data_IF_580447854726
#
_entry.id   IF_580447854726
#
_cell.length_a   1.000
_cell.length_b   1.000
_cell.length_c   1.000
_cell.angle_alpha   90.00
_cell.angle_beta   90.00
_cell.angle_gamma   90.00
#
_symmetry.space_group_name_H-M   'P 1'
#
loop_
_entity.id
_entity.type
_entity.pdbx_description
1 polymer ?
#
# COMPACT_ATOMS: atom_id res chain seq x y z
N UNK A 1 -3.18 14.92 -14.37
CA UNK A 1 -2.14 13.42 -14.19
C UNK A 1 -3.73 12.38 -14.41
N UNK A 2 -3.36 11.16 -15.36
CA UNK A 2 -4.39 10.36 -15.38
C UNK A 2 -4.39 9.73 -14.28
N UNK A 3 -5.66 8.58 -13.78
CA UNK A 3 -5.75 7.59 -12.47
C UNK A 3 -4.51 6.46 -12.95
N UNK A 4 -4.20 6.83 -14.24
CA UNK A 4 -2.91 5.26 -14.48
C UNK A 4 -1.51 5.54 -13.73
N UNK A 5 -1.49 7.36 -13.89
CA UNK A 5 -0.44 7.63 -13.58
C UNK A 5 -0.26 7.79 -11.52
N UNK A 6 -1.48 7.83 -11.43
CA UNK A 6 -1.52 8.27 -10.16
C UNK A 6 -1.88 6.58 -9.16
N UNK A 7 -1.77 5.61 -9.67
CA UNK A 7 -1.54 4.29 -9.67
C UNK A 7 -0.44 3.88 -9.62
N UNK A 8 0.40 4.54 -10.52
CA UNK A 8 1.72 3.64 -10.79
C UNK A 8 2.64 4.03 -9.76
N UNK A 9 2.11 5.53 -9.42
CA UNK A 9 3.24 6.71 -7.95
C UNK A 9 2.55 5.53 -7.21
N UNK A 10 1.09 5.87 -6.89
CA UNK A 10 0.69 4.92 -5.48
C UNK A 10 1.11 3.08 -5.28
N UNK A 11 1.59 2.38 -6.48
CA UNK A 11 2.09 1.09 -6.28
C UNK A 11 3.86 1.36 -5.88
N UNK A 12 4.63 2.63 -6.38
CA UNK A 12 5.78 2.17 -6.09
C UNK A 12 5.79 3.10 -4.70
N UNK A 13 5.11 3.74 -4.28
CA UNK A 13 5.15 4.12 -2.54
C UNK A 13 5.28 3.01 -1.90
N UNK A 14 3.97 1.96 -1.99
CA UNK A 14 3.78 0.89 -1.23
C UNK A 14 4.90 0.03 -1.42
N UNK A 15 5.59 -0.16 -2.49
CA UNK A 15 6.65 -0.98 -2.46
C UNK A 15 7.96 -0.30 -1.97
N UNK A 16 7.92 0.85 -1.82
CA UNK A 16 9.36 1.83 -1.16
C UNK A 16 8.53 1.19 0.60
N UNK A 17 7.97 1.13 0.84
CA UNK A 17 7.39 1.56 2.51
C UNK A 17 7.18 0.10 2.80
N UNK A 18 6.78 -1.20 1.78
CA UNK A 18 7.02 -2.60 2.22
C UNK A 18 8.91 -2.75 2.63
N UNK A 19 9.73 -1.91 1.71
CA UNK A 19 11.10 -2.12 1.94
C UNK A 19 12.28 -1.56 3.39
N UNK A 20 11.06 -0.25 3.66
CA UNK A 20 11.34 -0.01 5.13
C UNK A 20 10.94 -0.62 6.66
N UNK A 21 9.56 -1.12 6.34
CA UNK A 21 8.91 -1.60 7.24
C UNK A 21 8.65 -3.29 7.07
N UNK A 22 9.34 -3.90 6.58
CA UNK A 22 8.47 -5.42 6.07
C UNK A 22 7.60 -6.01 6.90
N UNK A 23 8.09 -6.26 8.02
CA UNK A 23 6.95 -6.64 9.20
C UNK A 23 5.90 -5.68 9.53
N UNK A 24 5.85 -4.77 9.91
CA UNK A 24 4.60 -4.25 10.03
C UNK A 24 3.73 -3.68 9.16
N UNK A 25 4.28 -3.83 7.56
CA UNK A 25 3.61 -3.72 6.44
C UNK A 25 2.51 -4.92 6.51
N UNK A 26 3.73 -6.06 6.25
CA UNK A 26 3.13 -7.08 6.38
C UNK A 26 1.65 -7.84 7.14
N UNK A 27 1.76 -6.91 8.35
CA UNK A 27 0.93 -7.49 9.81
C UNK A 27 -0.39 -6.45 9.44
N UNK A 28 -0.01 -4.87 8.51
CA UNK A 28 -1.09 -4.37 8.62
C UNK A 28 -2.73 -4.90 7.43
N UNK A 29 -2.50 -6.03 6.67
CA UNK A 29 -3.56 -7.38 6.30
C UNK A 29 -4.17 -7.28 7.42
N UNK A 30 -3.84 -7.88 8.85
CA UNK A 30 -4.82 -7.81 10.02
C UNK A 30 -6.00 -6.83 10.11
N UNK A 31 -5.71 -5.06 9.49
CA UNK A 31 -6.60 -4.32 10.42
C UNK A 31 -7.35 -3.99 9.00
N UNK A 32 -7.14 -5.04 7.42
CA UNK A 32 -8.06 -4.86 6.38
C UNK A 32 -9.64 -5.05 6.79
N UNK A 33 -10.54 -4.91 7.79
CA UNK A 33 -11.84 -5.44 7.73
C UNK A 33 -12.46 -5.68 6.85
N UNK A 34 -12.75 -4.58 5.61
CA UNK A 34 -13.49 -4.31 4.62
C UNK A 34 -13.01 -6.17 3.69
N UNK A 35 -11.61 -5.84 3.43
CA UNK A 35 -11.15 -7.13 2.57
C UNK A 35 -11.70 -8.81 3.16
N UNK A 36 -11.52 -8.96 4.78
CA UNK A 36 -11.75 -9.96 5.25
C UNK A 36 -13.51 -10.13 5.55
N UNK A 37 -14.13 -9.37 5.76
CA UNK A 37 -15.96 -9.29 5.33
C UNK A 37 -15.95 -9.21 3.82
N UNK A 38 -15.47 -9.25 3.05
CA UNK A 38 -16.05 -9.55 1.66
C UNK A 38 -15.22 -11.29 1.68
N UNK A 39 -14.12 -11.91 1.96
CA UNK A 39 -13.53 -12.82 1.90
C UNK A 39 -14.20 -13.93 3.13
N UNK A 40 -15.20 -13.18 4.13
CA UNK A 40 -16.05 -14.06 4.52
C UNK A 40 -17.43 -14.15 3.80
N UNK A 41 -17.93 -13.25 2.98
CA UNK A 41 -19.10 -13.29 2.28
C UNK A 41 -19.07 -13.84 1.26
N UNK A 42 -17.98 -14.44 0.82
CA UNK A 42 -17.88 -15.60 -0.27
C UNK A 42 -17.29 -17.29 0.54
N UNK A 43 -16.94 -16.88 1.61
CA UNK A 43 -16.50 -18.36 1.60
C UNK A 43 -17.18 -18.85 3.06
N UNK A 44 -17.97 -18.30 4.12
CA UNK A 44 -18.59 -18.89 5.31
C UNK A 44 -20.10 -19.31 4.66
N UNK A 45 -20.93 -18.89 3.03
CA UNK A 45 -21.83 -18.81 2.55
C UNK A 45 -22.73 -17.66 3.17
N UNK A 46 -23.81 -17.58 2.27
CA UNK A 46 -24.65 -16.31 2.34
C UNK A 46 -25.33 -16.06 3.87
N UNK A 47 -25.78 -16.53 4.65
CA UNK A 47 -26.66 -15.80 5.72
C UNK A 47 -25.01 -15.55 6.71
N UNK A 48 -24.57 -16.22 6.70
CA UNK A 48 -23.47 -15.94 7.95
C UNK A 48 -22.32 -15.07 7.42
N UNK A 49 -21.87 -15.35 5.96
CA UNK A 49 -21.16 -14.33 4.95
C UNK A 49 -21.62 -13.18 5.04
N UNK A 50 -22.57 -12.36 4.74
CA UNK A 50 -22.96 -11.42 4.72
C UNK A 50 -23.52 -10.52 5.86
N UNK A 51 -23.82 -11.19 7.10
CA UNK A 51 -23.82 -10.91 8.20
C UNK A 51 -22.33 -10.30 9.03
N UNK A 52 -21.05 -11.63 8.49
CA UNK A 52 -19.75 -10.49 8.98
C UNK A 52 -19.62 -9.37 7.82
N UNK A 53 -19.74 -9.21 6.91
CA UNK A 53 -19.40 -8.21 6.17
C UNK A 53 -20.39 -6.81 6.52
N UNK A 54 -21.59 -6.94 6.88
CA UNK A 54 -22.49 -6.01 7.09
C UNK A 54 -21.84 -5.65 8.80
N UNK A 55 -21.83 -6.47 9.45
CA UNK A 55 -20.82 -6.08 10.78
C UNK A 55 -19.75 -5.10 10.67
N UNK A 56 -18.38 -5.87 10.18
CA UNK A 56 -17.62 -5.45 9.84
C UNK A 56 -17.67 -3.66 8.81
N UNK A 57 -18.73 -3.82 8.00
CA UNK A 57 -18.89 -2.14 7.61
C UNK A 57 -19.01 -1.60 7.99
N UNK A 58 -20.58 -1.63 8.93
CA UNK A 58 -21.21 -1.28 9.91
C UNK A 58 -20.15 -0.21 10.99
N UNK A 59 -19.21 -1.51 11.44
CA UNK A 59 -18.21 -0.90 12.60
C UNK A 59 -17.17 0.07 12.08
N UNK A 60 -16.67 0.03 10.88
CA UNK A 60 -15.94 0.41 9.83
C UNK A 60 -16.30 1.98 9.47
N UNK A 61 -17.23 1.88 9.26
CA UNK A 61 -18.31 3.76 8.86
C UNK A 61 -18.45 4.54 10.35
N UNK A 62 -18.82 3.51 11.55
CA UNK A 62 -19.40 3.98 12.79
C UNK A 62 -17.70 4.85 12.85
N UNK A 63 -16.73 3.82 13.28
CA UNK A 63 -15.57 4.02 13.52
C UNK A 63 -14.83 6.06 12.65
N UNK A 64 -15.33 5.51 11.27
CA UNK A 64 -14.59 6.83 11.16
C UNK A 64 -15.68 8.05 11.30
N UNK A 65 -16.91 7.71 11.02
CA UNK A 65 -17.91 8.70 11.47
C UNK A 65 -17.54 9.55 13.07
N UNK A 66 -17.28 8.68 13.88
CA UNK A 66 -17.18 8.89 15.77
C UNK A 66 -15.53 9.98 15.04
N UNK A 67 -14.59 9.14 14.03
CA UNK A 67 -13.56 10.06 14.59
C UNK A 67 -13.67 11.10 13.86
N UNK A 68 -14.43 11.66 12.53
CA UNK A 68 -14.75 12.67 11.62
C UNK A 68 -15.29 13.82 12.99
N UNK A 69 -16.61 13.30 13.67
CA UNK A 69 -16.99 14.19 14.83
C UNK A 69 -16.04 14.58 15.29
N UNK A 70 -15.29 13.91 16.06
CA UNK A 70 -14.05 14.22 17.02
C UNK A 70 -13.23 15.64 15.97
N UNK A 71 -12.90 14.77 15.07
CA UNK A 71 -12.35 16.34 14.24
C UNK A 71 -12.80 17.36 13.86
N UNK A 72 -13.84 17.55 13.88
CA UNK A 72 -15.07 18.83 14.05
C UNK A 72 -14.90 18.59 11.90
N UNK A 73 -14.57 17.56 11.43
CA UNK A 73 -14.60 17.26 9.48
C UNK A 73 -16.23 16.61 9.40
N UNK A 74 -17.62 17.31 9.38
CA UNK A 74 -18.54 17.00 9.07
C UNK A 74 -18.93 16.65 7.21
N UNK A 75 -18.14 17.39 6.97
CA UNK A 75 -18.47 17.74 5.07
C UNK A 75 -17.89 16.30 4.79
N UNK A 76 -17.20 15.71 5.34
CA UNK A 76 -16.48 14.19 4.88
C UNK A 76 -17.57 13.27 4.38
N UNK A 77 -18.11 13.66 5.70
CA UNK A 77 -19.56 12.34 5.50
C UNK A 77 -19.96 11.60 4.39
N UNK A 78 -20.46 13.27 3.45
CA UNK A 78 -20.89 12.72 2.14
C UNK A 78 -20.29 11.66 1.73
N UNK A 79 -19.05 11.25 1.89
CA UNK A 79 -18.75 10.53 1.04
C UNK A 79 -17.98 8.88 1.86
N UNK A 80 -18.96 8.78 2.86
CA UNK A 80 -18.96 7.63 3.55
C UNK A 80 -19.11 6.63 2.99
N UNK A 81 -19.87 6.45 1.93
CA UNK A 81 -20.12 5.39 0.78
C UNK A 81 -19.07 5.14 -0.09
N UNK A 82 -17.98 6.02 -0.24
CA UNK A 82 -16.81 5.70 -0.95
C UNK A 82 -15.70 4.57 0.04
N UNK A 83 -15.92 4.73 0.97
CA UNK A 83 -14.80 4.15 1.87
C UNK A 83 -14.72 3.16 1.83
N UNK A 84 -15.77 2.16 1.67
CA UNK A 84 -15.61 0.95 1.61
C UNK A 84 -14.70 0.80 0.17
N UNK A 85 -15.16 1.15 -1.36
CA UNK A 85 -14.05 1.12 -2.50
C UNK A 85 -12.98 1.71 -2.51
N UNK A 86 -12.68 2.66 -1.46
CA UNK A 86 -11.25 2.69 -1.05
C UNK A 86 -10.17 1.81 -0.31
N UNK A 87 -10.88 1.73 0.87
CA UNK A 87 -10.35 0.18 1.36
C UNK A 87 -10.38 -1.35 0.83
N UNK A 88 -10.83 -1.15 -0.34
CA UNK A 88 -10.46 -2.38 -1.02
C UNK A 88 -9.60 -2.15 -2.28
N UNK A 89 -9.39 -0.96 -2.56
CA UNK A 89 -8.28 -0.38 -3.58
C UNK A 89 -6.89 -0.43 -2.38
N UNK A 90 -7.33 -0.24 -1.12
CA UNK A 90 -5.97 0.19 -0.38
C UNK A 90 -5.52 -1.32 -0.01
N UNK A 91 -6.46 -2.44 -0.06
CA UNK A 91 -5.91 -4.22 -0.09
C UNK A 91 -5.59 -4.57 -1.44
N UNK A 92 -6.27 -4.36 -2.44
CA UNK A 92 -5.67 -4.19 -4.04
C UNK A 92 -4.04 -3.90 -3.77
N UNK A 93 -3.74 -2.39 -3.58
CA UNK A 93 -2.56 -1.97 -3.43
C UNK A 93 -1.61 -3.29 -2.60
N UNK A 94 -1.93 -3.51 -1.29
CA UNK A 94 -1.51 -4.52 -0.38
C UNK A 94 -1.20 -5.48 -0.91
N UNK A 95 -2.10 -6.21 -1.79
CA UNK A 95 -1.95 -7.30 -1.99
C UNK A 95 -0.84 -7.41 -3.71
N UNK A 96 -0.93 -6.25 -4.39
CA UNK A 96 0.44 -5.89 -5.74
C UNK A 96 1.62 -5.49 -5.13
N UNK A 97 2.15 -5.12 -4.19
CA UNK A 97 3.51 -4.94 -3.52
C UNK A 97 3.47 -6.08 -2.55
N UNK A 98 2.58 -7.29 -2.38
CA UNK A 98 2.84 -8.38 -1.90
C UNK A 98 3.78 -9.53 -3.03
N UNK A 99 2.53 -9.34 -3.61
CA UNK A 99 3.12 -10.24 -4.72
C UNK A 99 4.67 -9.75 -5.81
N UNK A 100 5.08 -8.77 -5.96
CA UNK A 100 5.97 -8.22 -6.25
C UNK A 100 6.81 -8.20 -5.33
N UNK A 101 8.04 -9.47 -5.79
CA UNK A 101 9.10 -9.84 -5.20
C UNK A 101 10.67 -9.63 -5.82
N UNK A 102 10.29 -7.87 -6.37
CA UNK A 102 12.08 -7.82 -6.84
C UNK A 102 11.74 -5.78 -5.87
N UNK A 103 12.66 -5.63 -5.57
CA UNK A 103 12.91 -4.27 -5.05
C UNK A 103 14.12 -3.25 -5.81
N UNK A 104 13.99 -2.79 -6.10
CA UNK A 104 14.76 -1.65 -7.02
C UNK A 104 15.57 -0.88 -5.79
N UNK A 105 16.79 -0.49 -5.62
CA UNK A 105 17.51 0.12 -4.28
C UNK A 105 18.56 0.70 -5.08
N UNK A 106 18.80 2.20 -5.50
CA UNK A 106 20.04 2.85 -5.67
C UNK A 106 20.64 2.43 -7.14
N UNK A 107 19.41 2.08 -8.06
CA UNK A 107 19.91 1.91 -9.48
C UNK A 107 20.12 -0.04 -9.98
N UNK A 108 19.99 -0.50 -8.47
CA UNK A 108 20.09 -2.08 -8.29
C UNK A 108 18.84 -2.62 -8.58
N UNK A 109 18.47 -3.91 -8.52
CA UNK A 109 17.27 -4.97 -8.61
C UNK A 109 18.09 -5.52 -7.21
N UNK A 110 17.31 -5.53 -6.27
CA UNK A 110 17.50 -6.63 -4.94
C UNK A 110 16.62 -7.60 -5.23
N UNK A 111 16.58 -9.12 -4.53
CA UNK A 111 15.77 -10.14 -4.23
C UNK A 111 16.21 -10.39 -2.92
N UNK A 112 15.35 -10.33 -2.39
CA UNK A 112 15.24 -10.52 -0.76
C UNK A 112 14.92 -11.65 -0.09
N UNK A 113 15.78 -12.54 0.06
CA UNK A 113 15.97 -13.86 -0.12
C UNK A 113 15.14 -14.42 1.51
N UNK A 114 14.58 -15.54 1.97
CA UNK A 114 13.83 -15.81 3.19
C UNK A 114 14.89 -15.54 4.38
N UNK A 115 16.52 -15.77 4.06
CA UNK A 115 17.18 -16.25 5.08
C UNK A 115 17.82 -14.80 5.16
N UNK A 116 17.17 -13.70 4.94
CA UNK A 116 17.67 -12.09 5.56
C UNK A 116 18.70 -11.87 4.16
N UNK A 117 19.06 -12.48 3.48
CA UNK A 117 20.47 -12.79 2.28
C UNK A 117 19.22 -11.55 1.11
N UNK A 118 20.30 -10.37 0.54
CA UNK A 118 19.95 -9.62 -0.18
C UNK A 118 20.91 -9.29 -1.04
N UNK A 119 20.29 -10.48 -2.54
CA UNK A 119 20.89 -10.54 -3.38
C UNK A 119 20.97 -9.70 -4.43
N UNK A 120 21.74 -9.43 -5.52
CA UNK A 120 21.53 -8.54 -6.18
C UNK A 120 21.38 -9.12 -7.50
N UNK A 121 20.63 -9.04 -8.72
CA UNK A 121 19.73 -9.82 -9.51
C UNK A 121 19.76 -8.73 -10.70
N UNK A 122 19.76 -8.06 -10.40
CA UNK A 122 20.67 -7.03 -12.34
C UNK A 122 20.76 -5.70 -11.99
N UNK A 123 21.68 -4.99 -12.45
CA UNK A 123 21.48 -3.31 -12.53
C UNK A 123 20.58 -2.81 -13.46
N UNK A 124 19.82 -2.26 -13.06
CA UNK A 124 19.40 -1.20 -14.02
C UNK A 124 20.22 0.17 -14.43
N UNK A 125 20.33 -0.12 -16.17
CA UNK A 125 21.09 1.00 -16.19
C UNK A 125 20.14 2.49 -16.22
N UNK A 126 20.11 3.03 -14.62
CA UNK A 126 19.37 4.72 -14.70
C UNK A 126 21.30 5.24 -14.95
N UNK A 127 20.69 6.11 -15.91
CA UNK A 127 21.58 7.10 -16.71
C UNK A 127 21.46 7.71 -14.76
N UNK A 128 23.04 8.33 -14.84
CA UNK A 128 23.38 8.85 -13.65
C UNK A 128 22.93 10.51 -13.92
N UNK A 129 22.22 11.01 -12.98
CA UNK A 129 21.87 12.34 -12.61
C UNK A 129 23.07 13.46 -13.19
N UNK A 130 23.27 13.89 -13.78
CA UNK A 130 25.09 14.43 -14.83
C UNK A 130 24.74 15.52 -13.24
N UNK A 131 24.18 15.93 -11.98
CA UNK A 131 24.31 16.59 -11.17
C UNK A 131 25.70 16.36 -10.10
N UNK A 132 26.48 15.25 -10.11
CA UNK A 132 27.53 14.67 -9.75
C UNK A 132 28.48 14.65 -10.24
N UNK A 133 28.49 15.09 -11.39
CA UNK A 133 29.77 15.19 -12.24
C UNK A 133 30.50 16.44 -12.00
N UNK A 134 29.54 17.63 -11.28
CA UNK A 134 30.34 19.14 -10.86
C UNK A 134 30.93 19.26 -9.65
N UNK A 135 30.04 18.20 -8.50
CA UNK A 135 30.96 18.43 -7.20
C UNK A 135 32.09 18.54 -7.05
N UNK A 136 32.74 17.12 -8.16
CA UNK A 136 33.88 16.79 -8.20
C UNK A 136 34.40 17.54 -9.05
N UNK A 137 34.50 18.14 -9.99
CA UNK A 137 35.06 19.32 -10.28
C UNK A 137 35.20 20.46 -9.51
N UNK A 138 34.19 21.00 -8.64
CA UNK A 138 34.59 22.20 -8.11
C UNK A 138 35.75 21.83 -7.19
N UNK A 139 35.57 20.00 -6.44
CA UNK A 139 36.89 20.42 -5.24
C UNK A 139 38.01 19.91 -5.69
N UNK A 140 38.42 19.83 -6.65
CA UNK A 140 39.38 19.73 -7.77
C UNK A 140 40.34 20.74 -8.40
N UNK A 141 40.14 21.86 -7.88
CA UNK A 141 40.69 23.07 -8.84
C UNK A 141 40.33 24.16 -7.71
#
# INVERSE_FOLDING_TARGET
MTLRDVWRHQVRWARTYRVCQPVGWFCSVVTHATLWGLVAALVLGRPVGWAVLASALTARLFSLAAIMRLLREPETTRYLGLVPLKDLVTSAMWLAAFLGRRVVWSGRVFRVWRDGRIVPVGVVESEVPAFAGEELRAAGS
#
